data_IF_644716303130
#
_entry.id   IF_644716303130
#
_cell.length_a   1.000
_cell.length_b   1.000
_cell.length_c   1.000
_cell.angle_alpha   90.00
_cell.angle_beta   90.00
_cell.angle_gamma   90.00
#
_symmetry.space_group_name_H-M   'P 1'
#
loop_
_entity.id
_entity.type
_entity.pdbx_description
1 polymer ?
#
# COMPACT_ATOMS: atom_id res chain seq x y z
N UNK A 1 6.29 -50.37 42.48
CA UNK A 1 5.98 -50.10 41.25
C UNK A 1 6.19 -48.68 40.70
N UNK A 2 7.33 -47.85 40.63
CA UNK A 2 7.91 -47.08 40.61
C UNK A 2 7.14 -46.25 39.24
N UNK A 3 6.45 -45.05 40.01
CA UNK A 3 5.49 -44.27 38.50
C UNK A 3 6.16 -42.75 38.70
N UNK A 4 7.10 -42.72 37.21
CA UNK A 4 7.82 -41.92 36.83
C UNK A 4 6.62 -40.82 36.55
N UNK A 5 6.68 -39.70 37.41
CA UNK A 5 5.99 -37.94 37.08
C UNK A 5 7.14 -37.57 35.93
N UNK A 6 6.72 -37.71 34.82
CA UNK A 6 7.33 -36.62 33.43
C UNK A 6 6.42 -35.74 33.86
N UNK A 7 7.59 -34.47 33.81
CA UNK A 7 7.48 -32.68 33.46
C UNK A 7 7.22 -32.79 32.43
N UNK A 8 6.06 -32.13 31.61
CA UNK A 8 5.72 -31.39 30.41
C UNK A 8 5.89 -30.36 30.68
N UNK A 9 7.86 -30.16 30.10
CA UNK A 9 8.19 -28.47 29.95
C UNK A 9 7.10 -27.85 29.06
N UNK A 10 6.28 -26.93 29.44
CA UNK A 10 5.16 -26.33 28.24
C UNK A 10 6.57 -25.13 27.66
N UNK A 11 6.04 -25.47 26.50
CA UNK A 11 7.19 -24.06 25.69
C UNK A 11 6.60 -22.80 26.15
N UNK A 12 7.17 -21.63 26.15
CA UNK A 12 6.93 -20.45 26.04
C UNK A 12 6.06 -20.18 24.80
N UNK A 13 4.88 -20.28 24.42
CA UNK A 13 3.90 -19.88 23.16
C UNK A 13 4.60 -18.21 23.17
N UNK A 14 4.63 -17.46 22.56
CA UNK A 14 4.98 -16.51 22.20
C UNK A 14 3.24 -15.84 22.57
N UNK A 15 3.29 -15.23 23.69
CA UNK A 15 1.78 -14.67 24.21
C UNK A 15 2.37 -13.06 23.71
N UNK A 16 1.62 -12.97 22.21
CA UNK A 16 1.45 -11.35 22.07
C UNK A 16 0.28 -11.18 23.03
N UNK A 17 1.01 -10.73 24.43
CA UNK A 17 0.02 -9.58 25.22
C UNK A 17 -0.75 -8.92 24.39
N UNK A 18 -2.16 -8.97 23.81
CA UNK A 18 -2.61 -7.47 23.59
C UNK A 18 -3.13 -7.32 25.11
N UNK A 19 -2.20 -6.54 25.79
CA UNK A 19 -2.61 -5.94 27.15
C UNK A 19 -3.53 -5.01 27.18
N UNK A 20 -4.75 -5.03 26.78
CA UNK A 20 -5.24 -3.79 27.40
C UNK A 20 -5.31 -3.41 28.45
N UNK A 21 -5.29 -1.96 28.51
CA UNK A 21 -5.00 -1.18 29.59
C UNK A 21 -5.94 -1.55 30.70
N UNK A 22 -5.49 -2.66 31.44
CA UNK A 22 -6.37 -2.74 32.96
C UNK A 22 -5.44 -1.82 34.12
N UNK A 23 -5.19 -0.83 33.85
CA UNK A 23 -4.76 -0.01 35.01
C UNK A 23 -6.12 0.08 36.27
N UNK A 24 -5.62 -0.88 37.16
CA UNK A 24 -6.68 -1.45 38.62
C UNK A 24 -6.17 -0.26 39.51
N UNK A 25 -6.52 1.19 39.32
CA UNK A 25 -6.44 2.40 40.00
C UNK A 25 -5.75 3.59 39.46
N UNK A 26 -4.22 3.44 40.02
CA UNK A 26 -3.48 3.90 39.45
C UNK A 26 -2.53 3.88 38.47
N UNK A 27 -2.37 5.05 37.39
CA UNK A 27 -0.92 4.83 36.16
C UNK A 27 0.17 4.53 37.10
N UNK A 28 0.81 3.62 36.76
CA UNK A 28 2.43 2.86 36.89
C UNK A 28 2.96 3.28 35.79
N UNK A 29 4.74 3.60 36.13
CA UNK A 29 5.83 3.44 35.37
C UNK A 29 5.69 2.42 34.43
N UNK A 30 5.13 1.26 34.64
CA UNK A 30 5.13 0.27 33.83
C UNK A 30 3.97 0.65 32.66
N UNK A 31 3.19 1.35 33.07
CA UNK A 31 1.60 1.50 32.16
C UNK A 31 2.23 3.19 31.58
N UNK A 32 3.54 3.49 31.81
CA UNK A 32 3.59 4.72 30.99
C UNK A 32 4.23 4.55 29.99
N UNK A 33 5.73 3.39 30.72
CA UNK A 33 6.53 2.98 29.50
C UNK A 33 6.14 1.87 27.93
N UNK A 34 4.31 1.55 28.71
CA UNK A 34 3.69 0.98 27.51
C UNK A 34 3.26 1.50 26.73
N UNK A 35 2.87 3.04 27.12
CA UNK A 35 2.15 4.09 26.30
C UNK A 35 3.52 4.40 25.23
N UNK A 36 4.76 4.89 26.03
CA UNK A 36 5.55 5.13 24.89
C UNK A 36 6.38 4.01 24.09
N UNK A 37 6.37 2.96 24.00
CA UNK A 37 6.58 1.89 23.11
C UNK A 37 5.56 1.62 22.81
N UNK A 38 4.24 1.86 22.43
CA UNK A 38 3.25 1.74 21.64
C UNK A 38 2.80 3.10 20.31
N UNK A 39 3.73 4.10 21.03
CA UNK A 39 3.85 5.28 20.11
C UNK A 39 4.44 5.10 19.31
N UNK A 40 5.77 4.16 19.44
CA UNK A 40 6.51 3.68 18.30
C UNK A 40 5.66 3.11 16.93
N UNK A 41 4.47 2.36 17.42
CA UNK A 41 3.85 1.69 16.46
C UNK A 41 2.49 2.65 15.41
N UNK A 42 2.63 3.53 16.12
CA UNK A 42 1.60 4.97 15.47
C UNK A 42 2.41 6.12 15.02
N UNK A 43 3.06 5.79 14.04
CA UNK A 43 4.21 7.37 13.32
C UNK A 43 3.26 8.35 12.53
N UNK A 44 1.98 7.99 12.45
CA UNK A 44 0.79 9.30 12.10
C UNK A 44 -0.02 10.17 13.32
N UNK A 45 0.39 9.63 14.21
CA UNK A 45 -0.05 10.34 15.78
C UNK A 45 0.60 11.20 15.66
N UNK A 46 0.13 12.42 16.03
CA UNK A 46 0.56 14.20 16.62
C UNK A 46 0.06 14.78 17.74
N UNK A 47 0.33 15.89 18.15
CA UNK A 47 -0.29 16.63 19.43
C UNK A 47 -1.70 16.86 18.95
N UNK A 48 -1.87 17.23 17.94
CA UNK A 48 -3.54 18.08 17.39
C UNK A 48 -3.98 16.82 17.03
N UNK A 49 -3.80 15.31 16.78
CA UNK A 49 -4.69 14.29 16.80
C UNK A 49 -5.69 14.30 18.03
N UNK A 50 -6.95 13.89 16.84
CA UNK A 50 -8.24 13.98 18.10
C UNK A 50 -8.29 12.64 19.28
N UNK A 51 -8.93 13.72 20.58
CA UNK A 51 -9.16 13.25 21.67
C UNK A 51 -9.49 11.37 21.86
N UNK A 52 -10.33 10.95 20.71
CA UNK A 52 -10.60 9.43 20.60
C UNK A 52 -10.00 8.13 20.52
N UNK A 53 -8.33 8.58 19.84
CA UNK A 53 -6.99 8.08 19.54
C UNK A 53 -6.59 7.64 21.44
N UNK A 54 -6.53 7.94 22.45
CA UNK A 54 -6.31 7.72 23.83
C UNK A 54 -6.85 6.71 24.48
N UNK A 55 -5.94 5.83 24.84
CA UNK A 55 -6.29 4.85 25.42
C UNK A 55 -7.64 4.93 26.60
N UNK A 56 -8.92 4.20 27.01
CA UNK A 56 -9.88 4.59 27.74
C UNK A 56 -11.03 5.74 27.27
N UNK A 57 -10.44 6.21 26.66
CA UNK A 57 -11.43 7.30 25.65
C UNK A 57 -12.81 6.61 25.78
N UNK A 58 -13.49 6.73 26.14
CA UNK A 58 -15.05 6.22 25.68
C UNK A 58 -15.69 7.05 25.09
N UNK A 59 -17.01 6.97 24.28
CA UNK A 59 -17.63 7.71 23.27
C UNK A 59 -18.44 8.82 24.62
N UNK A 60 -18.56 8.18 25.80
CA UNK A 60 -19.19 9.48 26.50
C UNK A 60 -18.18 10.55 26.85
N UNK A 61 -16.78 10.25 27.30
CA UNK A 61 -15.37 11.05 28.09
C UNK A 61 -15.17 11.62 26.65
N UNK A 62 -14.87 11.24 25.42
CA UNK A 62 -14.79 12.31 24.47
C UNK A 62 -16.18 13.41 23.99
N UNK A 63 -17.44 12.57 23.93
CA UNK A 63 -18.31 14.08 24.02
C UNK A 63 -18.21 14.77 25.27
N UNK A 64 -17.70 14.61 26.72
CA UNK A 64 -17.71 15.76 27.12
C UNK A 64 -16.85 16.40 27.61
N UNK A 65 -15.60 16.00 26.57
CA UNK A 65 -14.28 16.69 26.22
C UNK A 65 -14.74 17.62 25.13
N UNK A 66 -15.30 16.96 24.25
CA UNK A 66 -16.14 17.84 22.95
C UNK A 66 -16.93 19.63 23.80
N UNK A 67 -17.85 19.14 24.85
CA UNK A 67 -18.30 20.10 25.27
C UNK A 67 -18.00 21.10 26.16
N UNK A 68 -16.49 20.87 26.27
CA UNK A 68 -15.30 21.79 27.12
C UNK A 68 -14.43 22.18 25.68
N UNK A 69 -14.95 22.21 24.90
CA UNK A 69 -14.23 22.71 23.37
C UNK A 69 -12.14 21.72 23.23
N UNK A 70 -12.37 20.59 24.15
CA UNK A 70 -11.29 19.70 24.12
C UNK A 70 -11.30 18.80 22.99
N UNK A 71 -10.47 19.01 21.95
CA UNK A 71 -10.58 18.40 20.83
C UNK A 71 -9.58 17.92 20.14
N UNK A 72 -8.23 18.16 20.72
CA UNK A 72 -7.02 16.98 20.84
C UNK A 72 -5.87 16.57 22.04
N UNK A 73 -5.28 16.04 21.58
CA UNK A 73 -4.63 15.35 22.79
C UNK A 73 -3.77 16.43 23.95
N UNK A 74 -2.80 17.52 22.89
CA UNK A 74 -2.51 18.57 23.41
C UNK A 74 -3.16 19.23 24.84
N UNK A 75 -4.01 19.69 24.19
CA UNK A 75 -5.57 20.19 24.76
C UNK A 75 -5.40 19.24 26.28
N UNK A 76 -5.58 18.17 25.89
CA UNK A 76 -6.78 17.14 27.25
C UNK A 76 -5.01 16.95 28.09
N UNK A 77 -3.67 17.10 27.67
CA UNK A 77 -2.61 17.26 28.30
C UNK A 77 -2.40 18.54 29.63
N UNK A 78 -3.13 19.34 29.13
CA UNK A 78 -2.86 20.96 29.43
C UNK A 78 -4.06 21.31 30.53
N UNK A 79 -4.72 20.47 30.85
CA UNK A 79 -5.74 20.16 31.81
C UNK A 79 -5.48 20.03 32.73
N UNK A 80 -5.73 21.04 33.79
CA UNK A 80 -5.79 21.32 35.28
C UNK A 80 -6.71 19.93 36.14
N UNK A 81 -5.97 19.71 37.47
CA UNK A 81 -6.23 18.40 38.22
C UNK A 81 -8.01 18.25 38.39
N UNK A 82 -8.26 19.85 39.03
CA UNK A 82 -9.70 20.33 39.49
C UNK A 82 -10.59 20.08 38.18
N UNK A 83 -10.42 20.27 36.94
CA UNK A 83 -11.02 20.31 35.44
C UNK A 83 -11.17 18.58 35.03
N UNK A 84 -10.56 17.40 35.57
CA UNK A 84 -10.24 16.23 35.51
C UNK A 84 -11.23 15.67 36.59
N UNK A 85 -10.97 15.76 37.90
CA UNK A 85 -12.31 15.54 39.18
C UNK A 85 -13.46 16.30 38.33
N UNK A 86 -13.90 17.28 38.10
CA UNK A 86 -14.84 17.48 37.56
C UNK A 86 -15.69 16.97 36.43
N UNK A 87 -14.83 16.28 35.50
CA UNK A 87 -15.30 15.43 34.47
C UNK A 87 -15.36 14.06 35.39
N UNK A 88 -15.02 13.82 35.78
CA UNK A 88 -14.41 12.29 36.43
C UNK A 88 -15.72 12.02 37.55
N UNK A 89 -16.22 13.06 38.30
CA UNK A 89 -16.92 13.02 39.52
C UNK A 89 -17.76 13.15 39.21
N UNK A 90 -18.11 14.51 38.81
CA UNK A 90 -19.61 15.44 37.93
C UNK A 90 -19.92 14.89 36.81
N UNK A 91 -19.53 14.90 36.02
CA UNK A 91 -20.01 14.64 34.65
C UNK A 91 -19.79 12.74 34.51
N UNK A 92 -19.07 11.84 35.58
CA UNK A 92 -19.50 10.50 35.28
C UNK A 92 -17.91 10.25 34.33
N UNK A 93 -17.01 10.55 33.65
CA UNK A 93 -16.35 9.99 32.81
C UNK A 93 -14.93 9.51 33.53
N UNK A 94 -15.64 7.72 33.87
CA UNK A 94 -15.14 7.21 34.80
C UNK A 94 -13.30 6.95 34.34
N UNK A 95 -12.70 7.18 33.61
CA UNK A 95 -11.86 6.98 33.15
C UNK A 95 -10.83 7.98 33.07
N UNK A 96 -11.43 9.14 33.16
CA UNK A 96 -10.56 10.65 32.66
C UNK A 96 -9.18 10.87 33.33
N UNK A 97 -9.19 10.15 34.51
CA UNK A 97 -7.84 10.24 35.21
C UNK A 97 -6.95 9.10 34.24
N UNK A 98 -6.66 8.34 33.53
CA UNK A 98 -6.15 7.55 32.72
C UNK A 98 -5.77 7.88 31.75
N UNK A 99 -6.87 8.89 30.73
CA UNK A 99 -6.75 9.54 29.82
C UNK A 99 -6.15 10.84 29.70
N UNK A 100 -6.38 11.37 30.98
CA UNK A 100 -5.09 12.84 31.36
C UNK A 100 -3.68 12.35 31.34
N UNK A 101 -3.64 10.89 32.32
CA UNK A 101 -2.16 10.77 32.46
C UNK A 101 -1.75 10.06 31.19
N UNK A 102 -2.03 9.32 29.89
CA UNK A 102 -2.20 9.05 28.78
C UNK A 102 -1.54 9.97 28.14
N UNK A 103 -2.40 11.17 27.92
CA UNK A 103 -2.19 12.46 27.51
C UNK A 103 -1.10 13.28 27.39
N UNK A 104 -0.42 13.26 28.71
CA UNK A 104 0.67 13.86 29.62
C UNK A 104 1.95 12.90 29.95
N UNK A 105 1.54 11.89 29.48
CA UNK A 105 3.17 11.04 29.01
C UNK A 105 3.24 10.81 27.83
N UNK A 106 2.72 10.78 26.31
CA UNK A 106 3.38 10.79 25.26
C UNK A 106 3.26 12.43 24.77
N UNK A 107 2.73 13.54 25.82
CA UNK A 107 2.46 14.73 24.96
C UNK A 107 4.19 15.22 24.21
N UNK A 108 4.95 15.25 25.38
CA UNK A 108 6.37 15.54 25.25
C UNK A 108 6.76 14.79 23.82
N UNK A 109 7.24 13.60 23.68
CA UNK A 109 7.47 12.68 22.84
C UNK A 109 6.74 13.42 20.94
N UNK A 110 5.56 13.70 21.06
CA UNK A 110 4.78 13.98 20.11
C UNK A 110 5.25 15.29 19.89
N UNK A 111 5.40 16.10 20.54
CA UNK A 111 5.93 17.39 20.28
C UNK A 111 7.15 17.25 19.79
N UNK A 112 8.39 16.31 20.69
CA UNK A 112 9.90 16.51 19.56
C UNK A 112 9.24 15.82 18.35
N UNK A 113 8.49 14.84 18.29
CA UNK A 113 8.29 14.69 16.60
C UNK A 113 7.76 15.69 15.64
N UNK A 114 6.88 16.24 16.22
CA UNK A 114 6.25 18.11 15.55
C UNK A 114 7.49 18.53 15.35
N UNK A 115 7.90 19.00 16.41
CA UNK A 115 8.90 20.01 16.14
C UNK A 115 10.18 20.03 15.26
N UNK A 116 10.74 18.53 15.51
CA UNK A 116 12.22 18.05 14.68
C UNK A 116 11.76 16.59 13.79
N UNK A 117 10.84 16.58 13.73
CA UNK A 117 10.64 15.41 12.70
C UNK A 117 11.06 13.92 13.93
N UNK A 118 11.21 13.68 14.74
CA UNK A 118 11.19 13.11 15.81
C UNK A 118 12.70 12.52 15.27
N UNK A 119 13.24 12.15 16.15
CA UNK A 119 14.53 10.63 16.44
C UNK A 119 14.81 9.61 15.63
N UNK A 120 13.45 9.17 14.97
CA UNK A 120 13.40 8.32 14.16
C UNK A 120 13.54 8.62 12.92
N UNK A 121 13.38 9.65 12.54
CA UNK A 121 13.97 10.23 11.15
C UNK A 121 15.56 10.27 10.99
N UNK A 122 16.25 10.45 11.95
CA UNK A 122 17.69 11.01 11.60
C UNK A 122 18.40 9.87 11.51
N UNK A 123 17.66 8.67 11.94
CA UNK A 123 18.81 7.41 12.38
C UNK A 123 19.09 6.30 10.97
N UNK A 124 18.11 5.76 10.54
CA UNK A 124 17.82 4.95 9.34
C UNK A 124 17.02 4.95 8.82
N UNK A 125 16.08 5.42 8.33
CA UNK A 125 14.97 5.55 7.42
C UNK A 125 15.37 6.65 6.04
N UNK A 126 16.44 7.46 5.62
CA UNK A 126 16.27 8.63 4.82
C UNK A 126 17.65 8.06 4.51
N UNK A 127 18.87 6.76 4.96
CA UNK A 127 20.01 6.14 4.20
C UNK A 127 18.72 4.73 3.40
N UNK A 128 18.02 4.30 4.01
CA UNK A 128 17.90 2.68 3.35
C UNK A 128 16.61 3.36 2.55
N UNK A 129 15.67 4.54 2.94
CA UNK A 129 14.74 4.74 1.79
C UNK A 129 15.59 5.45 0.22
N UNK A 130 16.67 6.13 0.50
CA UNK A 130 17.24 6.51 -0.64
C UNK A 130 18.20 5.19 -0.78
N UNK A 131 18.43 4.14 -0.82
CA UNK A 131 18.71 2.99 -1.29
C UNK A 131 18.28 1.96 -1.88
N UNK A 132 16.93 1.99 -1.26
CA UNK A 132 16.06 1.23 -1.88
C UNK A 132 15.36 2.19 -2.89
N UNK A 133 14.96 3.50 -3.15
CA UNK A 133 14.89 3.97 -4.50
C UNK A 133 15.45 3.96 -5.40
N UNK A 134 16.85 3.73 -5.37
CA UNK A 134 17.93 3.88 -6.31
C UNK A 134 17.71 2.34 -6.92
N UNK A 135 17.53 1.52 -5.80
CA UNK A 135 17.78 -0.02 -6.26
C UNK A 135 15.86 -0.29 -7.12
N UNK A 136 15.40 0.45 -6.72
CA UNK A 136 13.59 0.14 -7.59
C UNK A 136 14.12 0.90 -8.94
N UNK A 137 14.80 1.87 -8.84
CA UNK A 137 15.18 2.91 -10.20
C UNK A 137 15.74 1.90 -11.21
N UNK A 138 16.73 1.58 -10.80
CA UNK A 138 17.26 0.15 -11.48
C UNK A 138 16.27 -0.65 -11.72
N UNK A 139 16.26 -1.19 -10.73
CA UNK A 139 15.04 -2.72 -11.43
C UNK A 139 14.06 -2.07 -12.54
N UNK A 140 13.33 -1.09 -12.28
CA UNK A 140 12.43 -0.56 -13.20
C UNK A 140 13.36 -0.03 -14.52
N UNK A 141 14.38 0.29 -14.59
CA UNK A 141 15.34 0.49 -15.93
C UNK A 141 15.74 -0.65 -16.66
N UNK A 142 15.90 -1.80 -15.98
CA UNK A 142 16.19 -3.27 -16.59
C UNK A 142 14.67 -3.69 -16.82
N UNK A 143 13.64 -3.55 -16.72
CA UNK A 143 12.40 -4.28 -16.95
C UNK A 143 12.19 -3.51 -17.69
N UNK A 144 11.70 -1.93 -18.38
CA UNK A 144 11.96 -1.30 -18.77
C UNK A 144 12.82 -1.54 -20.23
N UNK A 145 13.91 -2.00 -20.04
CA UNK A 145 14.76 -2.26 -21.78
C UNK A 145 14.93 -4.06 -21.67
N UNK A 146 14.75 -4.66 -20.93
CA UNK A 146 14.25 -6.28 -21.03
C UNK A 146 13.35 -6.15 -22.35
N UNK A 147 11.91 -4.87 -21.46
CA UNK A 147 10.60 -5.03 -22.23
C UNK A 147 10.69 -4.65 -24.06
N UNK A 148 11.53 -3.56 -24.24
CA UNK A 148 12.19 -3.19 -24.79
C UNK A 148 12.87 -4.26 -26.05
N UNK A 149 13.60 -4.73 -25.58
CA UNK A 149 14.07 -5.70 -26.21
C UNK A 149 13.17 -6.72 -27.14
N UNK A 150 12.97 -7.32 -25.73
CA UNK A 150 11.86 -8.66 -26.40
C UNK A 150 10.70 -8.34 -27.47
N UNK A 151 10.50 -6.53 -27.08
CA UNK A 151 9.28 -6.31 -28.24
C UNK A 151 9.88 -5.96 -29.67
N UNK A 152 11.63 -5.61 -29.57
CA UNK A 152 12.12 -5.58 -30.79
C UNK A 152 12.24 -6.17 -31.68
N UNK A 153 13.05 -7.82 -30.59
CA UNK A 153 13.07 -9.18 -31.46
C UNK A 153 11.70 -9.69 -31.56
N UNK A 154 10.53 -9.50 -31.22
CA UNK A 154 9.18 -9.98 -31.63
C UNK A 154 9.00 -8.95 -33.50
N UNK A 155 9.44 -7.74 -33.29
CA UNK A 155 9.24 -7.05 -34.30
C UNK A 155 9.88 -7.34 -35.36
N UNK A 156 10.74 -7.36 -35.43
CA UNK A 156 11.80 -7.91 -36.35
C UNK A 156 11.83 -9.36 -36.75
N UNK A 157 11.26 -9.98 -36.27
CA UNK A 157 10.39 -11.74 -36.25
C UNK A 157 9.67 -11.06 -37.52
N UNK A 158 8.42 -10.86 -37.25
CA UNK A 158 7.86 -9.91 -37.53
C UNK A 158 7.49 -9.13 -39.11
N UNK A 159 8.60 -8.51 -39.17
CA UNK A 159 8.59 -7.67 -39.99
C UNK A 159 9.74 -8.47 -41.38
N UNK A 160 10.59 -9.45 -40.45
CA UNK A 160 11.23 -11.23 -41.55
C UNK A 160 10.06 -11.67 -42.39
N UNK A 161 9.04 -11.90 -41.52
CA UNK A 161 7.91 -12.89 -41.43
C UNK A 161 7.10 -12.01 -42.83
N UNK A 162 6.36 -11.00 -42.75
CA UNK A 162 5.93 -10.47 -43.75
C UNK A 162 7.01 -9.80 -45.24
N UNK A 163 7.92 -9.71 -44.85
CA UNK A 163 9.21 -9.52 -45.98
C UNK A 163 9.46 -10.94 -46.77
N UNK A 164 9.44 -12.17 -46.26
CA UNK A 164 8.91 -13.37 -46.86
C UNK A 164 7.89 -13.85 -47.80
N UNK A 165 6.52 -13.14 -46.74
CA UNK A 165 5.20 -13.52 -47.57
C UNK A 165 5.48 -12.68 -48.39
N UNK A 166 5.75 -11.01 -48.86
CA UNK A 166 5.60 -10.54 -49.80
C UNK A 166 6.31 -11.09 -51.03
N UNK A 167 7.33 -11.53 -50.43
CA UNK A 167 8.55 -12.41 -51.50
C UNK A 167 7.92 -13.45 -51.95
N UNK A 168 7.16 -14.27 -51.30
CA UNK A 168 6.36 -15.70 -52.24
C UNK A 168 5.49 -15.03 -52.76
N UNK A 169 4.94 -13.82 -52.38
CA UNK A 169 3.25 -13.84 -53.13
C UNK A 169 3.80 -12.88 -54.61
N UNK A 170 5.12 -12.12 -54.78
CA UNK A 170 5.52 -12.03 -56.06
C UNK A 170 5.99 -12.94 -56.44
N UNK A 171 6.71 -13.79 -56.25
CA UNK A 171 6.92 -14.94 -57.26
C UNK A 171 6.15 -15.94 -57.64
N UNK A 172 4.70 -16.22 -57.06
CA UNK A 172 3.61 -16.88 -57.29
C UNK A 172 3.06 -15.85 -57.97
N UNK A 173 2.67 -14.22 -58.36
CA UNK A 173 2.34 -14.00 -59.08
C UNK A 173 3.38 -13.65 -60.97
N UNK A 174 4.65 -13.95 -60.42
CA UNK A 174 5.42 -14.13 -61.62
C UNK A 174 5.53 -14.98 -62.32
N UNK A 175 5.15 -16.40 -61.56
CA UNK A 175 4.74 -17.48 -62.25
C UNK A 175 3.44 -17.84 -62.82
N UNK A 176 2.14 -16.96 -62.42
CA UNK A 176 1.22 -17.24 -63.06
C UNK A 176 0.69 -16.24 -64.62
N UNK A 177 1.85 -15.39 -64.06
CA UNK A 177 2.03 -14.32 -65.51
C UNK A 177 2.48 -14.81 -66.19
N UNK A 178 3.68 -16.06 -66.10
CA UNK A 178 4.71 -16.34 -67.02
C UNK A 178 3.12 -17.84 -67.50
N UNK A 179 2.13 -18.59 -66.23
CA UNK A 179 1.66 -19.48 -66.99
C UNK A 179 0.02 -18.69 -68.10
N UNK A 180 -0.02 -17.74 -67.68
CA UNK A 180 -1.07 -16.97 -68.31
C UNK A 180 -0.13 -16.64 -70.19
N UNK A 181 0.77 -16.03 -69.67
CA UNK A 181 1.81 -15.84 -71.08
C UNK A 181 1.58 -16.83 -72.12
N UNK A 182 1.48 -18.24 -71.68
CA UNK A 182 1.62 -19.18 -72.21
C UNK A 182 0.16 -19.94 -72.67
N UNK A 183 -0.92 -19.47 -72.43
CA UNK A 183 -2.19 -19.90 -72.59
C UNK A 183 -2.64 -18.23 -73.88
N UNK A 184 -1.64 -17.67 -73.92
CA UNK A 184 -2.79 -16.37 -74.98
C UNK A 184 -1.88 -17.17 -76.07
N UNK A 185 -1.16 -18.10 -76.34
CA UNK A 185 -0.38 -18.20 -77.71
C UNK A 185 -1.00 -19.53 -77.85
N UNK A 186 -2.51 -19.87 -77.86
CA UNK A 186 -3.44 -21.15 -78.38
C UNK A 186 -4.48 -21.02 -78.32
N UNK A 187 -5.45 -20.07 -79.35
CA UNK A 187 -6.69 -19.99 -79.79
C UNK A 187 -7.11 -19.10 -80.28
N UNK A 188 -6.28 -19.08 -82.04
CA UNK A 188 -7.35 -18.06 -82.48
C UNK A 188 -8.24 -18.94 -83.56
N UNK A 189 -9.57 -18.34 -83.43
CA UNK A 189 -10.85 -18.52 -84.25
C UNK A 189 -11.87 -19.63 -84.62
N UNK A 190 -13.10 -19.74 -83.93
CA UNK A 190 -14.28 -19.38 -84.77
C UNK A 190 -15.33 -19.36 -84.36
N UNK A 191 -16.09 -18.23 -84.62
CA UNK A 191 -17.68 -18.34 -84.32
C UNK A 191 -18.36 -18.08 -83.53
N UNK A 192 -19.12 -16.67 -83.27
CA UNK A 192 -20.31 -16.07 -83.51
C UNK A 192 -21.12 -15.87 -83.01
N UNK A 193 -21.29 -14.37 -82.29
CA UNK A 193 -22.70 -13.91 -81.81
C UNK A 193 -23.22 -13.90 -80.44
N UNK A 194 -23.38 -12.63 -79.96
CA UNK A 194 -24.39 -12.28 -79.77
C UNK A 194 -24.97 -11.95 -78.29
N UNK A 195 -25.01 -11.11 -77.20
CA UNK A 195 -26.29 -10.56 -76.72
C UNK A 195 -25.96 -10.26 -74.95
N UNK A 196 -26.05 -9.13 -74.83
CA UNK A 196 -26.70 -8.47 -73.72
C UNK A 196 -26.69 -9.24 -72.53
N UNK A 197 -26.86 -8.37 -71.18
CA UNK A 197 -27.16 -7.26 -70.33
C UNK A 197 -27.22 -7.12 -68.70
N UNK A 198 -27.30 -5.95 -68.50
CA UNK A 198 -27.48 -5.66 -67.13
C UNK A 198 -26.20 -5.75 -65.85
N UNK A 199 -25.31 -5.32 -65.42
CA UNK A 199 -25.80 -4.35 -63.98
C UNK A 199 -26.52 -4.96 -63.10
N UNK A 200 -25.84 -4.64 -61.93
CA UNK A 200 -26.38 -4.27 -60.59
C UNK A 200 -25.87 -4.14 -59.52
N UNK A 201 -25.66 -3.38 -58.26
CA UNK A 201 -25.69 -3.27 -57.35
C UNK A 201 -24.23 -4.11 -56.15
#
# INVERSE_FOLDING_TARGET
MMRRITLLRLQPQCAVCVRGIVTGGRVTNEDRRWWLIHLECAPDVTPGTFVAWLDCCGTHTTKKLIERNIWTIEQVAQLDSDQVDELKYKEGCLKMDVVWEHARTILTPLQQREATGGVESELQSRILELRKKRELERKREELLKERANINEQREATLRKLREAIAAKKAALLQKKQELAGADASDGHNSSSEGGKSSSAS
#
